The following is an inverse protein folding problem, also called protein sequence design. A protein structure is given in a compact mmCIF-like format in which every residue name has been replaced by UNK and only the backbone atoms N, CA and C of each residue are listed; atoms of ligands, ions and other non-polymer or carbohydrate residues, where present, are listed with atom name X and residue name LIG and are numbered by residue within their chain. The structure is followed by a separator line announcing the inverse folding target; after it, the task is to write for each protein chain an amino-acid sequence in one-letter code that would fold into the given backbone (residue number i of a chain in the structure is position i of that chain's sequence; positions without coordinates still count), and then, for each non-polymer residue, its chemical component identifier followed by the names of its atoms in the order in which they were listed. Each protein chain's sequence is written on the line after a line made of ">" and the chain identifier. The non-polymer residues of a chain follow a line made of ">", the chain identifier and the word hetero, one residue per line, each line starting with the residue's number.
data_IF_387898581021
#
_entry.id   IF_387898581021
#
_cell.length_a   1.000
_cell.length_b   1.000
_cell.length_c   1.000
_cell.angle_alpha   90.00
_cell.angle_beta   90.00
_cell.angle_gamma   90.00
#
_symmetry.space_group_name_H-M   'P 1'
#
loop_
_entity.id
_entity.type
_entity.pdbx_description
1 polymer ?
#
# COMPACT_ATOMS: atom_id res chain seq x y z
N UNK A 1 -6.21 -20.33 21.87
CA UNK A 1 -4.42 -19.52 21.52
C UNK A 1 -4.92 -18.23 20.97
N UNK A 2 -5.05 -17.19 21.85
CA UNK A 2 -5.72 -16.16 21.43
C UNK A 2 -4.57 -15.11 21.09
N UNK A 3 -4.40 -14.65 20.17
CA UNK A 3 -3.40 -13.87 19.72
C UNK A 3 -3.82 -12.18 20.06
N UNK A 4 -3.01 -11.88 20.77
CA UNK A 4 -3.33 -10.96 22.46
C UNK A 4 -2.22 -9.86 21.03
N UNK A 5 -2.70 -8.66 20.29
CA UNK A 5 -1.66 -7.99 19.44
C UNK A 5 -1.55 -7.05 20.57
N UNK A 6 0.33 -6.72 20.50
CA UNK A 6 0.87 -5.57 21.43
C UNK A 6 -0.15 -4.52 21.00
N UNK A 7 -0.88 -4.24 22.19
CA UNK A 7 -1.67 -2.65 22.23
C UNK A 7 -0.46 -1.69 21.91
N UNK A 8 0.00 -0.62 21.05
CA UNK A 8 0.69 0.78 20.76
C UNK A 8 -0.43 1.24 22.51
N UNK A 9 0.56 1.42 23.21
CA UNK A 9 -0.37 2.47 24.24
C UNK A 9 0.08 4.39 23.41
N UNK A 10 -0.62 4.80 22.52
CA UNK A 10 -0.52 6.07 21.73
C UNK A 10 -0.19 7.06 23.72
N UNK A 11 0.82 7.61 23.63
CA UNK A 11 0.83 8.92 24.71
C UNK A 11 -1.08 10.01 24.13
N UNK A 12 -1.58 9.91 25.01
CA UNK A 12 -2.78 11.05 25.04
C UNK A 12 -3.00 11.96 24.54
N UNK A 13 -2.83 11.70 23.16
CA UNK A 13 -3.03 12.76 22.34
C UNK A 13 -3.39 12.60 20.99
N UNK A 14 -4.20 12.63 19.83
CA UNK A 14 -4.47 12.17 18.34
C UNK A 14 -3.13 11.96 17.78
N UNK A 15 -3.31 10.26 16.86
CA UNK A 15 -2.43 9.94 16.13
C UNK A 15 -1.85 11.13 15.30
N UNK A 16 -0.68 11.11 15.01
CA UNK A 16 0.12 12.35 14.31
C UNK A 16 -0.11 12.02 13.08
N UNK A 17 -1.09 12.90 12.00
CA UNK A 17 -1.28 13.15 10.59
C UNK A 17 0.05 12.35 10.10
N UNK A 18 -0.34 11.69 8.69
CA UNK A 18 0.49 11.27 7.63
C UNK A 18 2.08 12.61 7.56
N UNK A 19 1.73 13.34 7.29
CA UNK A 19 2.50 14.52 6.84
C UNK A 19 3.94 14.66 8.34
N UNK A 20 3.08 14.94 9.60
CA UNK A 20 3.53 14.67 10.77
C UNK A 20 4.66 13.97 10.92
N UNK A 21 4.42 12.62 10.61
CA UNK A 21 4.80 11.30 10.64
C UNK A 21 6.34 11.93 9.61
N UNK A 22 6.09 11.64 8.24
CA UNK A 22 7.18 11.97 7.66
C UNK A 22 8.28 12.85 7.72
N UNK A 23 7.59 14.34 8.09
CA UNK A 23 8.38 15.76 9.01
C UNK A 23 9.20 14.78 10.22
N UNK A 24 8.52 14.26 10.91
CA UNK A 24 9.40 13.59 12.53
C UNK A 24 10.66 12.75 12.07
N UNK A 25 10.55 12.00 11.07
CA UNK A 25 11.16 10.61 9.89
C UNK A 25 12.62 11.63 9.53
N UNK A 26 12.01 12.57 8.78
CA UNK A 26 13.05 13.60 8.06
C UNK A 26 14.18 14.49 9.35
N UNK A 27 13.49 14.89 10.23
CA UNK A 27 14.28 15.31 11.34
C UNK A 27 15.25 14.22 11.80
N UNK A 28 15.09 13.01 12.16
CA UNK A 28 15.60 11.86 12.36
C UNK A 28 15.27 11.55 14.50
N UNK A 29 13.72 11.30 13.78
CA UNK A 29 13.00 11.10 15.46
C UNK A 29 13.32 9.75 15.58
N UNK A 30 14.45 9.07 16.58
CA UNK A 30 14.46 7.67 16.80
C UNK A 30 13.11 7.03 16.91
N UNK A 31 12.79 7.43 17.66
CA UNK A 31 11.26 6.80 18.44
C UNK A 31 10.48 6.82 16.71
N UNK A 32 10.43 7.51 16.04
CA UNK A 32 9.23 7.52 15.08
C UNK A 32 9.45 6.37 14.04
N UNK A 33 11.10 6.44 14.14
CA UNK A 33 11.67 5.28 12.81
C UNK A 33 11.83 4.07 13.43
N UNK A 34 11.70 4.43 14.63
CA UNK A 34 11.88 2.71 15.11
C UNK A 34 9.78 2.26 15.16
N UNK A 35 9.10 2.89 15.48
CA UNK A 35 7.39 2.63 15.43
C UNK A 35 7.61 2.34 13.76
N UNK A 36 7.87 3.31 13.05
CA UNK A 36 7.65 2.79 11.34
C UNK A 36 8.63 1.63 10.73
N UNK A 37 9.87 1.32 11.43
CA UNK A 37 10.33 -0.01 11.02
C UNK A 37 9.23 -1.00 11.93
N UNK A 38 8.88 -1.09 13.00
CA UNK A 38 8.17 -2.28 13.21
C UNK A 38 6.45 -2.44 12.51
N UNK A 39 6.53 -1.21 11.80
CA UNK A 39 5.17 -1.77 10.97
C UNK A 39 5.54 -1.77 9.60
N UNK A 40 6.20 -1.46 9.10
CA UNK A 40 7.72 -2.08 8.28
C UNK A 40 7.63 -3.66 7.89
N UNK A 41 7.86 -4.42 9.62
CA UNK A 41 7.97 -5.91 9.82
C UNK A 41 6.93 -6.38 9.57
N UNK A 42 5.42 -5.70 10.37
CA UNK A 42 4.08 -6.48 10.14
C UNK A 42 3.73 -6.21 8.27
N UNK A 43 3.92 -5.13 7.91
CA UNK A 43 3.82 -5.34 6.30
C UNK A 43 4.67 -6.34 5.71
N UNK A 44 5.77 -6.50 6.01
CA UNK A 44 6.33 -7.84 5.51
C UNK A 44 6.08 -8.98 5.68
N UNK A 45 5.75 -9.48 6.85
CA UNK A 45 4.88 -10.48 6.99
C UNK A 45 3.14 -10.70 6.85
N UNK A 46 2.50 -9.95 6.45
CA UNK A 46 1.35 -9.43 5.68
C UNK A 46 1.72 -10.19 4.07
N UNK A 47 2.92 -9.81 3.91
CA UNK A 47 3.17 -9.75 2.07
C UNK A 47 3.60 -11.11 2.10
N UNK A 48 4.53 -11.53 3.35
CA UNK A 48 4.91 -13.02 2.79
C UNK A 48 3.97 -13.85 3.04
N UNK A 49 2.68 -13.98 3.47
CA UNK A 49 1.44 -14.51 3.43
C UNK A 49 1.14 -14.61 1.92
N UNK A 50 0.82 -13.45 1.27
CA UNK A 50 0.50 -13.27 0.26
C UNK A 50 1.38 -13.43 -0.90
N UNK A 51 2.35 -13.50 -0.96
CA UNK A 51 3.53 -14.11 -1.79
C UNK A 51 3.40 -15.74 -1.80
N UNK A 52 3.41 -16.51 -0.69
CA UNK A 52 3.63 -18.46 -0.77
C UNK A 52 1.71 -18.28 -1.24
N UNK A 53 1.12 -17.31 -0.64
CA UNK A 53 -0.19 -17.98 -1.58
C UNK A 53 -0.27 -17.73 -3.06
N UNK A 54 0.04 -16.32 -3.61
CA UNK A 54 0.00 -16.34 -5.25
C UNK A 54 0.71 -15.95 -5.41
N UNK A 55 2.04 -16.10 -5.71
CA UNK A 55 3.64 -15.84 -5.98
C UNK A 55 3.57 -14.84 -6.91
N UNK A 56 2.94 -13.45 -6.54
CA UNK A 56 2.83 -12.21 -7.26
C UNK A 56 4.49 -11.33 -7.25
N UNK A 57 4.72 -10.62 -8.35
CA UNK A 57 5.97 -10.32 -8.30
C UNK A 57 6.55 -9.14 -8.29
N UNK A 58 5.21 -8.46 -7.82
CA UNK A 58 5.03 -6.75 -7.10
C UNK A 58 3.92 -7.08 -6.10
N UNK A 59 3.79 -6.45 -4.83
CA UNK A 59 2.85 -5.59 -4.12
C UNK A 59 3.16 -4.35 -4.05
N UNK A 60 2.25 -3.73 -4.37
CA UNK A 60 2.09 -2.00 -4.77
C UNK A 60 1.52 -1.30 -3.21
N UNK A 61 1.80 -1.05 -2.70
CA UNK A 61 1.71 0.13 -1.61
C UNK A 61 0.92 1.32 -1.79
N UNK A 62 -0.11 1.70 -1.73
CA UNK A 62 -0.74 2.75 -2.22
C UNK A 62 -0.71 4.07 -0.71
N UNK A 63 -1.10 4.98 -1.02
CA UNK A 63 -1.65 6.15 -0.21
C UNK A 63 -0.64 6.38 0.42
N UNK A 64 -1.14 6.36 2.27
CA UNK A 64 -0.15 6.98 2.96
C UNK A 64 1.22 6.53 3.46
N UNK A 65 1.75 5.07 3.10
CA UNK A 65 2.84 4.41 3.07
C UNK A 65 3.23 4.22 1.64
N UNK A 66 2.87 4.84 0.89
CA UNK A 66 4.01 5.17 -0.27
C UNK A 66 4.50 6.17 -0.14
N UNK A 67 4.16 7.38 0.55
CA UNK A 67 5.17 8.84 1.05
C UNK A 67 6.00 8.09 2.13
N UNK A 68 5.78 6.63 3.03
CA UNK A 68 6.59 6.63 4.05
C UNK A 68 7.68 4.93 3.44
N UNK A 69 7.64 4.98 2.00
CA UNK A 69 8.16 3.81 1.44
C UNK A 69 9.91 3.79 1.92
N UNK A 70 10.94 5.28 1.92
CA UNK A 70 12.07 4.88 2.40
C UNK A 70 12.56 4.53 3.61
N UNK A 71 11.70 4.57 4.79
CA UNK A 71 11.69 4.17 5.95
C UNK A 71 11.22 3.36 6.42
N UNK A 72 9.60 2.63 5.70
CA UNK A 72 8.96 1.65 5.69
C UNK A 72 9.54 0.30 4.96
N UNK A 73 9.76 0.14 3.91
CA UNK A 73 10.20 -0.73 2.88
C UNK A 73 11.46 -1.62 2.99
N UNK A 74 12.14 -0.89 3.77
CA UNK A 74 13.57 -1.76 4.01
C UNK A 74 13.11 -3.01 4.93
N UNK A 75 12.38 -2.87 5.95
CA UNK A 75 12.01 -3.79 7.13
C UNK A 75 10.93 -4.28 6.37
N UNK A 76 10.11 -3.97 5.60
CA UNK A 76 8.68 -5.20 5.14
C UNK A 76 9.84 -6.09 3.94
N UNK A 77 10.58 -5.37 2.92
CA UNK A 77 11.76 -6.36 2.33
C UNK A 77 12.11 -7.60 2.78
N UNK A 78 12.69 -7.14 4.33
CA UNK A 78 13.51 -7.81 4.83
C UNK A 78 12.87 -8.94 5.94
N UNK A 79 11.47 -8.72 6.54
CA UNK A 79 10.83 -9.79 6.78
C UNK A 79 10.48 -10.33 5.54
N UNK A 80 9.53 -9.94 4.20
CA UNK A 80 8.99 -10.78 3.37
C UNK A 80 9.96 -11.89 2.74
N UNK A 81 11.50 -11.34 2.86
CA UNK A 81 12.63 -12.15 2.16
C UNK A 81 13.08 -13.57 3.01
N UNK A 82 12.11 -13.33 5.06
CA UNK A 82 12.82 -14.35 5.79
C UNK A 82 11.71 -15.10 5.71
N UNK A 83 10.05 -14.66 5.41
CA UNK A 83 8.83 -15.90 5.95
C UNK A 83 8.75 -16.30 4.21
N UNK A 84 9.00 -15.85 3.11
CA UNK A 84 8.53 -16.51 1.84
C UNK A 84 9.17 -17.63 1.96
N UNK A 85 8.73 -18.76 1.63
CA UNK A 85 9.16 -20.02 0.98
C UNK A 85 9.50 -20.32 -0.43
N UNK A 86 9.07 -19.46 -1.43
CA UNK A 86 9.47 -19.44 -2.74
C UNK A 86 10.71 -19.43 -3.17
N UNK A 87 11.41 -19.95 -4.55
CA UNK A 87 12.53 -20.23 -4.64
C UNK A 87 13.41 -18.90 -5.44
N UNK A 88 14.37 -18.61 -5.50
CA UNK A 88 15.15 -17.17 -5.22
C UNK A 88 14.55 -16.35 -6.57
N UNK A 89 14.16 -17.34 -7.83
CA UNK A 89 13.91 -16.77 -8.87
C UNK A 89 12.41 -16.01 -9.36
N UNK A 90 11.88 -16.35 -7.84
CA UNK A 90 10.33 -15.97 -8.12
C UNK A 90 9.72 -14.64 -6.65
N UNK A 91 10.93 -13.93 -6.71
CA UNK A 91 11.03 -12.56 -5.40
C UNK A 91 9.69 -11.45 -5.53
N UNK A 92 9.01 -11.88 -4.95
CA UNK A 92 8.03 -10.86 -4.70
C UNK A 92 8.80 -9.55 -4.04
N UNK A 93 8.67 -8.23 -4.27
CA UNK A 93 9.07 -7.22 -3.76
C UNK A 93 7.50 -6.47 -3.34
N UNK A 94 7.79 -4.94 -2.87
CA UNK A 94 7.13 -3.99 -2.40
C UNK A 94 7.40 -2.45 -3.00
N UNK A 95 6.68 -1.89 -3.78
CA UNK A 95 6.77 -0.78 -4.15
C UNK A 95 6.03 0.12 -4.30
N UNK A 96 6.36 1.15 -3.84
CA UNK A 96 5.62 2.37 -3.72
C UNK A 96 4.65 2.96 -4.98
N UNK A 97 3.19 3.38 -4.85
CA UNK A 97 2.81 4.11 -5.78
C UNK A 97 2.83 5.01 -6.10
N UNK A 98 3.06 5.48 -7.50
CA UNK A 98 3.40 7.08 -7.86
C UNK A 98 1.82 7.45 -8.70
N UNK A 99 1.07 6.84 -8.42
CA UNK A 99 -0.46 7.62 -8.55
C UNK A 99 -0.64 8.16 -7.35
N UNK A 100 -0.67 8.58 -6.11
CA UNK A 100 -1.17 9.50 -5.42
C UNK A 100 -2.71 9.14 -5.09
N UNK A 101 -3.53 10.57 -4.39
CA UNK A 101 -4.56 10.33 -3.81
C UNK A 101 -5.60 10.17 -4.98
N UNK A 102 -5.46 10.38 -5.96
CA UNK A 102 -6.42 10.42 -6.99
C UNK A 102 -6.31 8.59 -7.68
N UNK A 103 -5.50 7.68 -7.03
CA UNK A 103 -5.54 6.58 -7.75
C UNK A 103 -6.41 5.72 -7.48
N UNK A 104 -7.84 5.80 -6.85
CA UNK A 104 -8.81 5.04 -6.53
C UNK A 104 -9.97 5.92 -7.65
N UNK A 105 -10.04 7.19 -8.39
CA UNK A 105 -10.95 7.55 -8.45
C UNK A 105 -10.27 7.29 -10.04
N UNK A 106 -9.28 7.08 -10.52
CA UNK A 106 -8.53 7.24 -11.70
C UNK A 106 -8.62 5.32 -12.18
N UNK A 107 -8.22 4.28 -11.03
CA UNK A 107 -9.35 2.94 -11.75
C UNK A 107 -10.72 2.78 -11.71
N UNK A 108 -11.48 3.28 -11.00
CA UNK A 108 -12.80 3.93 -11.48
C UNK A 108 -13.50 4.10 -12.68
N UNK A 109 -12.37 5.19 -12.61
CA UNK A 109 -13.25 5.79 -14.28
C UNK A 109 -12.64 4.84 -15.01
N UNK A 110 -10.89 3.98 -14.95
CA UNK A 110 -10.56 3.01 -16.19
C UNK A 110 -11.61 2.00 -16.34
N UNK A 111 -11.88 1.44 -15.22
CA UNK A 111 -13.21 0.52 -15.10
C UNK A 111 -13.87 0.94 -15.74
N UNK A 112 -14.77 1.64 -16.13
CA UNK A 112 -15.65 2.04 -17.10
C UNK A 112 -15.42 2.35 -18.00
N UNK A 113 -14.12 3.32 -18.68
CA UNK A 113 -13.61 3.38 -20.09
C UNK A 113 -13.54 2.14 -20.43
N UNK A 114 -12.74 0.83 -19.32
CA UNK A 114 -12.31 -0.63 -20.15
C UNK A 114 -13.56 -1.50 -20.72
N UNK A 115 -14.51 -0.98 -19.77
CA UNK A 115 -16.09 -1.27 -20.12
C UNK A 115 -16.54 -1.13 -21.05
N UNK A 116 -16.78 0.18 -21.81
CA UNK A 116 -17.00 0.85 -22.98
C UNK A 116 -16.28 -0.02 -23.96
N UNK A 117 -14.84 -0.07 -23.92
CA UNK A 117 -13.79 -0.32 -24.76
C UNK A 117 -14.38 -1.64 -25.44
N UNK A 118 -14.92 -2.84 -24.31
CA UNK A 118 -14.73 -3.82 -24.45
C UNK A 118 -16.06 -4.11 -25.08
N UNK A 119 -17.02 -3.65 -24.76
CA UNK A 119 -18.59 -3.74 -25.22
C UNK A 119 -19.11 -1.96 -25.76
N UNK A 120 -18.64 -1.60 -27.12
CA UNK A 120 -19.40 0.22 -27.28
C UNK A 120 -21.15 0.02 -27.15
N UNK A 121 -21.35 -0.70 -27.06
CA UNK A 121 -23.36 -0.79 -27.08
C UNK A 121 -23.99 0.12 -25.95
N UNK A 122 -23.14 -0.43 -24.88
CA UNK A 122 -23.09 0.00 -23.62
C UNK A 122 -23.67 1.60 -23.37
N UNK A 123 -23.01 2.34 -24.22
CA UNK A 123 -23.49 3.53 -24.19
C UNK A 123 -24.48 4.18 -25.35
N UNK A 124 -25.19 3.42 -25.96
CA UNK A 124 -26.28 3.86 -27.62
C UNK A 124 -27.36 4.49 -26.58
N UNK A 125 -27.61 3.95 -25.58
CA UNK A 125 -28.74 4.14 -24.67
C UNK A 125 -28.69 5.54 -24.47
N UNK A 126 -27.82 6.08 -23.96
CA UNK A 126 -27.45 7.69 -23.23
C UNK A 126 -28.01 8.58 -23.44
N UNK A 127 -28.43 9.70 -23.08
CA UNK A 127 -29.20 10.90 -23.14
C UNK A 127 -28.00 11.68 -23.89
N UNK A 128 -28.12 12.02 -25.03
CA UNK A 128 -26.94 12.95 -25.66
C UNK A 128 -27.07 13.98 -25.01
N UNK A 129 -25.66 14.62 -25.09
CA UNK A 129 -25.93 16.18 -24.26
C UNK A 129 -26.44 17.27 -24.95
N UNK A 130 -27.14 17.64 -24.16
CA UNK A 130 -28.01 19.24 -24.79
C UNK A 130 -26.89 19.68 -25.53
N UNK A 131 -27.18 20.17 -26.99
CA UNK A 131 -25.72 21.76 -27.48
C UNK A 131 -25.89 22.31 -26.87
N UNK A 132 -24.65 22.86 -27.22
CA UNK A 132 -24.41 24.55 -26.22
C UNK A 132 -25.00 25.24 -27.21
#
# INVERSE_FOLDING_TARGET
>A
MAYKPPFIRAPGGAPPAGPDIARSLSSGDRRMMMAVAQVGEWLGLGGSILANLFNPRVIVIGRYFASLAPWLLPQAHDQLRRLTVAAPAAQCRFVASTLGFGAASRGAASMVISHIIADPTTIMGLPRPAPD
#
